data_IF_583556555256
#
_entry.id   IF_583556555256
#
_cell.length_a   1.000
_cell.length_b   1.000
_cell.length_c   1.000
_cell.angle_alpha   90.00
_cell.angle_beta   90.00
_cell.angle_gamma   90.00
#
_symmetry.space_group_name_H-M   'P 1'
#
loop_
_entity.id
_entity.type
_entity.pdbx_description
1 polymer ?
#
# COMPACT_ATOMS: atom_id res chain seq x y z
N UNK A 1 10.42 2.42 -12.26
CA UNK A 1 9.25 2.36 -12.67
C UNK A 1 8.07 2.51 -12.10
N UNK A 2 7.64 4.17 -11.98
CA UNK A 2 7.06 4.26 -11.23
C UNK A 2 5.16 3.71 -11.20
N UNK A 3 5.03 2.50 -10.50
CA UNK A 3 3.42 2.16 -10.54
C UNK A 3 2.35 2.29 -10.46
N UNK A 4 2.67 3.37 -9.55
CA UNK A 4 1.12 3.60 -8.93
C UNK A 4 1.15 5.63 -9.35
N UNK A 5 1.52 6.38 -10.06
CA UNK A 5 1.62 7.55 -11.03
C UNK A 5 0.55 8.12 -12.26
N UNK A 6 0.56 9.20 -11.93
CA UNK A 6 -0.03 10.18 -13.12
C UNK A 6 -0.03 9.19 -14.26
N UNK A 7 1.65 8.23 -14.80
CA UNK A 7 1.31 7.46 -16.36
C UNK A 7 0.80 6.44 -16.38
N UNK A 8 0.32 5.86 -15.35
CA UNK A 8 -0.76 4.51 -14.84
C UNK A 8 -1.89 4.80 -15.18
N UNK A 9 -2.54 6.27 -14.06
CA UNK A 9 -3.55 6.26 -14.43
C UNK A 9 -3.82 6.82 -15.76
N UNK A 10 -3.35 7.53 -16.48
CA UNK A 10 -3.58 8.03 -17.80
C UNK A 10 -3.72 6.44 -18.93
N UNK A 11 -2.76 5.62 -18.54
CA UNK A 11 -2.55 4.27 -19.16
C UNK A 11 -3.80 3.61 -19.28
N UNK A 12 -4.34 3.39 -17.58
CA UNK A 12 -5.60 2.58 -17.49
C UNK A 12 -7.00 3.32 -17.71
N UNK A 13 -6.84 4.57 -18.16
CA UNK A 13 -8.15 5.48 -18.82
C UNK A 13 -8.41 5.25 -19.85
N UNK A 14 -7.40 5.05 -20.73
CA UNK A 14 -6.80 4.72 -22.25
C UNK A 14 -7.56 3.40 -22.46
N UNK A 15 -6.96 2.43 -21.39
CA UNK A 15 -7.64 0.76 -21.55
C UNK A 15 -9.24 0.59 -21.22
N UNK A 16 -9.99 1.63 -20.56
CA UNK A 16 -11.21 2.02 -19.62
C UNK A 16 -12.10 2.50 -21.12
N UNK A 17 -11.49 3.54 -22.31
CA UNK A 17 -12.14 4.26 -23.09
C UNK A 17 -12.93 4.98 -22.53
N UNK A 18 -12.97 5.62 -21.28
CA UNK A 18 -13.44 6.64 -20.58
C UNK A 18 -12.41 7.63 -19.86
N UNK A 19 -12.44 8.84 -20.24
CA UNK A 19 -11.71 9.59 -19.48
C UNK A 19 -12.32 9.91 -17.73
N UNK A 20 -11.86 9.74 -16.76
CA UNK A 20 -12.19 9.89 -15.24
C UNK A 20 -11.58 11.62 -14.74
N UNK A 21 -9.99 11.27 -14.86
CA UNK A 21 -9.82 12.38 -14.45
C UNK A 21 -8.48 13.18 -15.65
N UNK A 22 -8.64 12.71 -16.36
CA UNK A 22 -7.70 13.77 -17.63
C UNK A 22 -8.95 14.45 -18.51
N UNK A 23 -10.17 14.27 -18.06
CA UNK A 23 -11.22 15.45 -18.17
C UNK A 23 -11.05 16.57 -17.42
N UNK A 24 -10.97 16.39 -16.21
CA UNK A 24 -10.62 17.31 -15.59
C UNK A 24 -9.92 18.44 -15.49
N UNK A 25 -8.18 17.11 -16.17
CA UNK A 25 -7.17 17.82 -16.02
C UNK A 25 -6.85 18.57 -17.85
N UNK A 26 -7.97 18.31 -18.38
CA UNK A 26 -8.02 18.78 -20.14
C UNK A 26 -9.02 19.92 -19.74
N UNK A 27 -9.75 19.77 -18.63
CA UNK A 27 -10.67 21.30 -18.66
C UNK A 27 -10.11 22.53 -18.14
N UNK A 28 -8.95 22.00 -17.08
CA UNK A 28 -7.98 22.83 -16.40
C UNK A 28 -7.13 23.56 -17.11
N UNK A 29 -6.26 22.77 -18.17
CA UNK A 29 -5.18 23.24 -19.06
C UNK A 29 -5.80 23.72 -20.12
N UNK A 30 -7.56 23.74 -20.60
CA UNK A 30 -8.10 24.73 -21.44
C UNK A 30 -8.27 26.12 -21.07
N UNK A 31 -8.74 25.75 -19.59
CA UNK A 31 -8.82 27.47 -18.56
C UNK A 31 -7.92 27.92 -18.67
N UNK A 32 -6.66 27.63 -18.48
CA UNK A 32 -5.39 28.47 -18.27
C UNK A 32 -4.48 28.45 -19.42
N UNK A 33 -5.12 27.85 -20.53
CA UNK A 33 -4.28 28.33 -21.86
C UNK A 33 -4.73 29.44 -22.55
N UNK A 34 -5.65 30.11 -21.80
CA UNK A 34 -7.21 31.19 -22.60
C UNK A 34 -5.71 32.65 -22.26
N UNK A 35 -4.90 32.61 -21.64
CA UNK A 35 -3.85 33.78 -21.72
C UNK A 35 -2.45 33.08 -22.22
N UNK A 36 -2.11 33.47 -23.39
CA UNK A 36 -1.13 33.10 -23.98
C UNK A 36 0.41 32.72 -23.46
N UNK A 37 0.38 32.58 -21.88
CA UNK A 37 1.25 32.18 -21.21
C UNK A 37 2.23 30.93 -21.45
N UNK A 38 3.02 30.70 -21.69
CA UNK A 38 3.75 28.73 -21.98
C UNK A 38 4.01 28.72 -20.17
N UNK A 39 3.12 27.82 -20.35
CA UNK A 39 3.24 26.87 -18.95
C UNK A 39 3.77 25.72 -19.27
N UNK A 40 5.26 25.90 -18.95
CA UNK A 40 5.90 25.29 -18.88
C UNK A 40 5.80 24.21 -17.74
N UNK A 41 5.41 23.08 -17.99
CA UNK A 41 5.27 21.95 -17.20
C UNK A 41 6.74 21.35 -16.87
N UNK A 42 7.16 21.70 -15.63
CA UNK A 42 8.12 21.44 -15.04
C UNK A 42 8.52 20.42 -14.27
N UNK A 43 8.67 19.58 -15.26
CA UNK A 43 8.69 17.96 -14.68
C UNK A 43 10.00 18.53 -13.43
N UNK A 44 9.71 18.74 -12.58
CA UNK A 44 10.55 19.30 -11.18
C UNK A 44 11.27 18.34 -10.14
N UNK A 45 12.05 17.27 -11.25
CA UNK A 45 12.73 16.24 -9.90
C UNK A 45 13.48 17.11 -9.16
N UNK A 46 12.77 18.73 -8.49
CA UNK A 46 13.91 19.23 -7.83
C UNK A 46 14.69 18.76 -6.19
N UNK A 47 15.59 18.21 -6.20
CA UNK A 47 15.65 17.45 -4.67
C UNK A 47 15.43 18.74 -3.73
N UNK A 48 15.15 19.58 -4.06
CA UNK A 48 14.78 20.91 -2.98
C UNK A 48 13.50 20.83 -2.20
N UNK A 49 12.23 20.38 -3.35
CA UNK A 49 10.85 20.14 -3.19
C UNK A 49 10.85 18.59 -2.48
N UNK A 50 11.95 17.73 -2.85
CA UNK A 50 11.69 16.49 -1.95
C UNK A 50 12.11 16.41 -0.26
N UNK A 51 13.58 17.18 -0.38
CA UNK A 51 14.06 17.75 0.89
C UNK A 51 12.95 18.49 1.73
N UNK A 52 12.31 19.66 0.93
CA UNK A 52 10.92 20.41 1.94
C UNK A 52 10.00 19.37 2.42
N UNK A 53 9.78 18.95 1.52
CA UNK A 53 8.84 17.73 1.96
C UNK A 53 8.83 16.93 2.85
N UNK A 54 10.28 16.00 3.17
CA UNK A 54 10.63 15.51 3.97
C UNK A 54 10.82 15.88 5.31
N UNK A 55 11.59 17.02 5.41
CA UNK A 55 11.78 17.90 6.67
C UNK A 55 9.89 18.59 7.39
N UNK A 56 8.91 18.92 6.43
CA UNK A 56 7.89 19.51 6.59
C UNK A 56 6.88 18.28 7.20
N UNK A 57 6.49 17.33 6.70
CA UNK A 57 6.17 15.95 7.03
C UNK A 57 6.61 14.90 7.64
N UNK A 58 7.94 14.48 7.78
CA UNK A 58 8.97 13.98 8.66
C UNK A 58 8.48 12.42 9.20
N UNK A 59 7.31 12.52 9.98
CA UNK A 59 6.18 11.53 10.19
C UNK A 59 6.45 10.69 8.78
N UNK A 60 5.44 11.14 7.91
CA UNK A 60 5.07 10.20 6.74
C UNK A 60 6.10 9.85 6.02
N UNK A 61 7.13 10.28 6.28
CA UNK A 61 8.56 9.42 5.71
C UNK A 61 9.38 8.88 6.50
N UNK A 62 8.68 8.59 7.81
CA UNK A 62 9.80 8.01 8.56
C UNK A 62 9.92 6.06 8.56
N UNK A 63 10.65 6.01 8.60
CA UNK A 63 11.54 4.32 8.10
C UNK A 63 10.49 3.80 8.99
N UNK A 64 9.45 2.39 8.13
CA UNK A 64 9.01 1.26 9.07
C UNK A 64 7.47 1.36 8.87
N UNK A 65 6.87 0.35 9.37
CA UNK A 65 5.49 0.74 9.30
C UNK A 65 4.38 1.57 10.75
N UNK A 66 3.60 2.20 9.89
CA UNK A 66 2.55 3.35 9.99
C UNK A 66 1.83 2.57 10.85
N UNK A 67 1.09 3.10 11.77
CA UNK A 67 -0.18 2.44 12.45
C UNK A 67 -1.12 3.68 12.49
N UNK A 68 -2.46 3.20 12.19
CA UNK A 68 -3.34 4.17 11.98
C UNK A 68 -4.30 4.37 13.44
N UNK A 69 -4.47 5.16 14.02
CA UNK A 69 -5.23 5.03 15.29
C UNK A 69 -6.39 6.12 15.74
N UNK A 70 -6.82 6.53 13.87
CA UNK A 70 -7.84 6.90 13.27
C UNK A 70 -9.38 6.51 13.73
N UNK A 71 -9.68 5.04 13.02
CA UNK A 71 -10.21 4.01 12.80
C UNK A 71 -9.65 2.86 12.83
N UNK A 72 -10.75 1.89 13.38
CA UNK A 72 -10.68 0.06 13.31
C UNK A 72 -10.95 -0.53 11.80
N UNK A 73 -10.80 -1.20 11.52
CA UNK A 73 -11.39 -2.24 10.70
C UNK A 73 -12.56 -3.12 11.31
N UNK A 74 -13.76 -3.40 10.72
CA UNK A 74 -14.64 -3.97 11.09
C UNK A 74 -14.97 -5.20 10.20
N UNK A 75 -14.40 -6.32 10.36
CA UNK A 75 -15.33 -7.61 9.19
C UNK A 75 -16.91 -7.96 9.70
N UNK A 76 -17.76 -7.06 8.53
CA UNK A 76 -18.94 -8.22 8.69
C UNK A 76 -18.76 -9.42 7.94
N UNK A 77 -19.50 -10.32 8.75
CA UNK A 77 -19.56 -11.94 8.49
C UNK A 77 -20.91 -12.02 7.74
N UNK A 78 -21.01 -13.25 6.53
CA UNK A 78 -22.37 -13.07 6.63
C UNK A 78 -23.05 -14.17 7.73
N UNK A 79 -24.54 -14.19 7.68
CA UNK A 79 -25.29 -14.34 8.88
C UNK A 79 -25.17 -15.91 9.17
N UNK A 80 -24.67 -16.88 8.17
CA UNK A 80 -24.88 -18.43 8.15
C UNK A 80 -22.74 -18.95 8.12
N UNK A 81 -22.24 -17.36 8.67
CA UNK A 81 -20.66 -17.77 8.87
C UNK A 81 -20.77 -18.67 9.73
N UNK A 82 -19.75 -19.63 9.69
CA UNK A 82 -19.56 -20.35 10.94
C UNK A 82 -18.06 -20.51 11.31
N UNK A 83 -17.22 -20.81 12.14
CA UNK A 83 -15.87 -20.98 12.69
C UNK A 83 -15.37 -21.88 12.30
N UNK A 84 -13.98 -21.71 11.92
CA UNK A 84 -13.27 -22.92 10.52
C UNK A 84 -12.01 -22.35 11.44
N UNK A 85 -11.55 -23.84 12.10
CA UNK A 85 -10.32 -24.23 12.41
C UNK A 85 -9.95 -25.30 11.69
N UNK A 86 -8.72 -24.66 11.28
CA UNK A 86 -7.86 -25.67 10.23
C UNK A 86 -6.47 -25.38 11.16
N UNK A 87 -5.69 -26.61 11.12
CA UNK A 87 -4.39 -26.89 11.78
C UNK A 87 -2.95 -26.19 10.83
N UNK A 88 -2.06 -25.57 11.67
CA UNK A 88 -1.02 -25.04 11.01
C UNK A 88 -0.75 -26.26 10.05
N UNK A 89 0.12 -25.79 8.56
CA UNK A 89 1.16 -26.82 7.69
C UNK A 89 2.15 -26.43 8.61
N UNK A 90 2.63 -28.32 7.93
CA UNK A 90 4.51 -27.91 8.27
C UNK A 90 5.16 -27.28 7.44
N UNK A 91 6.10 -26.49 8.34
CA UNK A 91 6.93 -26.03 7.45
C UNK A 91 8.50 -26.58 7.48
N UNK A 92 8.52 -26.34 6.24
CA UNK A 92 10.16 -27.17 6.07
C UNK A 92 11.19 -26.90 6.78
N UNK A 93 12.52 -27.72 7.04
CA UNK A 93 13.77 -27.60 7.88
C UNK A 93 13.92 -25.86 7.45
N UNK A 94 14.44 -26.04 6.14
CA UNK A 94 15.06 -25.22 5.30
C UNK A 94 14.87 -23.65 5.00
N UNK A 95 13.65 -23.18 5.15
CA UNK A 95 12.71 -21.85 6.08
C UNK A 95 12.49 -21.95 7.04
N UNK A 96 12.54 -22.49 7.89
CA UNK A 96 11.95 -22.71 9.49
C UNK A 96 11.70 -21.02 10.16
N UNK A 97 13.33 -21.20 9.80
CA UNK A 97 14.58 -20.03 10.41
C UNK A 97 13.83 -18.47 10.00
N UNK A 98 13.53 -18.45 8.86
CA UNK A 98 12.96 -17.76 7.95
C UNK A 98 11.92 -17.18 8.79
N UNK A 99 10.73 -18.13 8.50
CA UNK A 99 9.97 -18.20 9.31
C UNK A 99 9.56 -17.50 10.56
N UNK A 100 10.34 -18.07 11.58
CA UNK A 100 10.49 -17.70 12.51
C UNK A 100 10.96 -16.19 13.13
N UNK A 101 11.94 -15.82 12.58
CA UNK A 101 12.36 -14.47 12.26
C UNK A 101 11.10 -13.20 12.03
N UNK A 102 10.36 -13.71 10.68
CA UNK A 102 9.46 -12.90 10.08
C UNK A 102 8.45 -12.67 11.34
N UNK A 103 8.29 -13.60 11.81
CA UNK A 103 6.77 -13.98 12.99
C UNK A 103 7.35 -13.12 13.92
N UNK A 104 8.73 -13.24 14.67
CA UNK A 104 9.29 -12.39 15.14
C UNK A 104 9.44 -10.91 15.10
N UNK A 105 9.52 -10.31 13.92
CA UNK A 105 9.16 -9.12 13.27
C UNK A 105 7.95 -8.65 13.19
N UNK A 106 7.11 -9.01 12.87
CA UNK A 106 5.40 -8.98 12.88
C UNK A 106 4.99 -8.75 14.64
N UNK A 107 5.21 -9.27 15.00
CA UNK A 107 5.45 -9.30 16.63
C UNK A 107 5.88 -7.58 17.24
N UNK A 108 6.99 -7.70 17.43
CA UNK A 108 7.87 -6.59 17.35
C UNK A 108 7.32 -5.40 16.88
N UNK A 109 7.01 -5.17 15.67
CA UNK A 109 5.93 -3.80 14.80
C UNK A 109 4.76 -3.77 15.68
N UNK A 110 4.03 -5.02 16.04
CA UNK A 110 2.57 -4.73 16.82
C UNK A 110 1.71 -4.83 15.61
N UNK A 111 2.40 -5.42 14.50
CA UNK A 111 1.12 -5.70 13.54
C UNK A 111 0.13 -7.12 13.65
N UNK A 112 0.62 -7.99 14.56
CA UNK A 112 0.24 -9.08 14.63
C UNK A 112 0.43 -9.09 16.63
N UNK A 113 -0.64 -9.87 17.66
CA UNK A 113 -0.35 -10.27 18.64
C UNK A 113 -0.69 -11.93 18.78
N UNK A 114 -0.01 -12.42 20.02
CA UNK A 114 -0.60 -13.71 20.32
C UNK A 114 -2.59 -13.61 21.20
N UNK A 115 -2.83 -14.78 20.75
CA UNK A 115 -3.56 -15.39 21.35
C UNK A 115 -3.67 -15.92 22.24
N UNK A 116 -4.32 -16.92 23.17
CA UNK A 116 -4.40 -17.96 23.88
C UNK A 116 -4.99 -19.14 23.16
N UNK A 117 -6.44 -18.46 22.56
CA UNK A 117 -7.45 -19.50 22.15
C UNK A 117 -8.41 -18.60 21.10
N UNK A 118 -8.86 -19.18 19.44
CA UNK A 118 -9.15 -18.57 18.53
C UNK A 118 -10.27 -19.81 17.73
N UNK A 119 -11.44 -19.40 17.72
CA UNK A 119 -12.50 -20.41 17.01
C UNK A 119 -12.21 -20.20 15.60
N UNK A 120 -11.24 -19.38 14.99
CA UNK A 120 -10.98 -19.07 13.68
C UNK A 120 -9.47 -19.44 13.40
N UNK A 121 -8.72 -20.12 12.69
CA UNK A 121 -7.29 -20.35 11.68
C UNK A 121 -7.29 -20.73 10.88
N UNK A 122 -6.46 -19.95 10.35
CA UNK A 122 -5.96 -20.64 8.81
C UNK A 122 -4.69 -20.66 8.86
N UNK A 123 -4.02 -21.93 7.62
CA UNK A 123 -2.95 -22.13 7.53
C UNK A 123 -1.83 -21.08 6.92
N UNK A 124 -0.88 -20.51 7.81
CA UNK A 124 -0.20 -19.80 6.94
C UNK A 124 0.93 -20.31 5.84
N UNK A 125 1.10 -19.85 4.68
CA UNK A 125 2.59 -20.27 3.53
C UNK A 125 3.36 -19.09 3.36
N UNK A 126 4.44 -20.07 3.86
CA UNK A 126 5.69 -19.33 3.66
C UNK A 126 5.96 -18.74 2.43
N UNK A 127 6.03 -17.45 1.21
CA UNK A 127 6.23 -17.52 0.25
C UNK A 127 7.70 -16.81 -0.30
N UNK A 128 9.04 -17.32 -0.14
CA UNK A 128 10.23 -16.63 -0.68
C UNK A 128 9.98 -15.32 -1.94
N UNK A 129 10.09 -14.52 -1.79
CA UNK A 129 10.41 -13.67 -2.66
C UNK A 129 11.94 -13.62 -3.17
N UNK A 130 11.65 -13.08 -4.00
CA UNK A 130 13.08 -12.74 -5.09
C UNK A 130 13.65 -11.96 -4.72
N UNK A 131 13.62 -10.42 -3.81
CA UNK A 131 14.50 -10.46 -2.99
C UNK A 131 14.65 -10.87 -1.65
N UNK A 132 14.21 -11.47 -1.14
CA UNK A 132 14.34 -12.53 0.08
C UNK A 132 13.04 -12.63 0.73
#
# INVERSE_FOLDING_TARGET
MNLFGLPWIVNFEKRLGYPIVTSILQNEIKSMVKNNELVYVVESNSPEIQTELKNKFSRVFEEGLGHCSKMKAHLHLKSEAKPVFVRARPVPIGVKKAVEDEIDRLLSIGAINPIEFANWAAPILAVKKANG
#
